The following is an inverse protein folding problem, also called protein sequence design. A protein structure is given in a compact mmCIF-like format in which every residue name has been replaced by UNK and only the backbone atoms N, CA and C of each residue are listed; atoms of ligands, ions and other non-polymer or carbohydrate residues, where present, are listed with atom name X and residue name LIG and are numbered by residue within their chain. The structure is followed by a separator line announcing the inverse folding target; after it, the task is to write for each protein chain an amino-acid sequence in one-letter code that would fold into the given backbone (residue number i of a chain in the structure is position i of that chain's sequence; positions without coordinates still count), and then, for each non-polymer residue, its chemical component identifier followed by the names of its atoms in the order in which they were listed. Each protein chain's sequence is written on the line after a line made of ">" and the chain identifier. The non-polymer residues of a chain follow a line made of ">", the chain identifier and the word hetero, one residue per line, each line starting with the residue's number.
data_IF_904595796163
#
_entry.id   IF_904595796163
#
_cell.length_a   1.000
_cell.length_b   1.000
_cell.length_c   1.000
_cell.angle_alpha   90.00
_cell.angle_beta   90.00
_cell.angle_gamma   90.00
#
_symmetry.space_group_name_H-M   'P 1'
#
loop_
_entity.id
_entity.type
_entity.pdbx_description
1 polymer ?
#
# COMPACT_ATOMS: atom_id res chain seq x y z
N UNK A 1 17.07 16.51 -13.08
CA UNK A 1 15.93 15.40 -12.61
C UNK A 1 14.29 16.52 -12.31
N UNK A 2 14.88 17.77 -12.91
CA UNK A 2 13.61 18.99 -12.18
C UNK A 2 12.74 18.80 -13.19
N UNK A 3 12.91 18.77 -14.74
CA UNK A 3 11.99 18.75 -16.00
C UNK A 3 11.55 17.50 -15.54
N UNK A 4 11.58 16.42 -15.55
CA UNK A 4 10.84 14.75 -15.65
C UNK A 4 10.34 14.47 -14.74
N UNK A 5 10.29 15.09 -13.39
CA UNK A 5 9.52 14.83 -12.17
C UNK A 5 8.81 16.19 -11.89
N UNK A 6 8.10 15.98 -12.86
CA UNK A 6 6.97 17.61 -13.02
C UNK A 6 5.52 17.10 -12.05
N UNK A 7 5.33 16.74 -10.59
CA UNK A 7 4.71 16.58 -9.73
C UNK A 7 4.18 17.61 -8.82
N UNK A 8 3.75 18.47 -8.70
CA UNK A 8 3.41 19.93 -8.23
C UNK A 8 3.87 19.05 -6.67
N UNK A 9 4.87 20.02 -6.59
CA UNK A 9 5.56 19.78 -5.34
C UNK A 9 5.25 20.33 -4.51
N UNK A 10 4.65 19.58 -2.88
CA UNK A 10 4.01 19.64 -1.61
C UNK A 10 5.20 19.63 -0.87
N UNK A 11 4.63 20.52 0.22
CA UNK A 11 5.65 20.95 1.06
C UNK A 11 6.13 19.87 2.40
N UNK A 12 4.55 18.62 2.75
CA UNK A 12 5.42 17.96 3.48
C UNK A 12 6.67 16.52 2.79
N UNK A 13 5.70 16.76 0.94
CA UNK A 13 6.84 15.63 0.42
C UNK A 13 8.28 16.16 0.38
N UNK A 14 8.28 17.58 0.36
CA UNK A 14 9.69 18.20 -0.17
C UNK A 14 10.83 17.59 1.41
N UNK A 15 9.64 17.86 2.34
CA UNK A 15 10.73 17.68 3.70
C UNK A 15 11.04 16.01 4.01
N UNK A 16 10.48 15.03 3.99
CA UNK A 16 10.73 14.26 3.85
C UNK A 16 11.69 13.36 2.47
N UNK A 17 12.06 14.16 1.78
CA UNK A 17 12.84 13.95 0.48
C UNK A 17 14.18 14.65 1.37
N UNK A 18 14.08 16.33 1.86
CA UNK A 18 15.13 16.36 2.11
C UNK A 18 15.63 15.26 3.73
N UNK A 19 15.29 15.43 4.80
CA UNK A 19 14.94 14.18 5.84
C UNK A 19 16.04 12.94 5.23
N UNK A 20 15.13 12.23 4.33
CA UNK A 20 15.88 11.11 3.50
C UNK A 20 17.52 11.32 2.94
N UNK A 21 17.65 12.23 1.99
CA UNK A 21 18.62 12.67 1.61
C UNK A 21 19.81 12.81 3.08
N UNK A 22 19.55 13.69 3.96
CA UNK A 22 20.17 13.99 5.24
C UNK A 22 20.52 12.86 5.83
N UNK A 23 20.15 11.62 6.01
CA UNK A 23 20.19 10.84 6.33
C UNK A 23 21.72 9.97 5.39
N UNK A 24 20.67 9.42 4.57
CA UNK A 24 21.61 8.61 3.36
C UNK A 24 22.98 9.61 3.13
N UNK A 25 23.43 10.78 3.44
CA UNK A 25 24.58 11.09 3.68
C UNK A 25 25.66 11.18 5.41
N UNK A 26 24.76 10.60 6.39
CA UNK A 26 25.74 10.69 6.96
C UNK A 26 26.62 9.01 7.24
N UNK A 27 26.91 8.99 8.19
CA UNK A 27 28.63 7.65 7.96
C UNK A 27 27.64 6.61 8.88
N UNK A 28 26.33 6.40 9.35
CA UNK A 28 25.91 5.26 9.67
C UNK A 28 24.63 5.24 8.81
N UNK A 29 24.20 3.81 9.02
CA UNK A 29 22.95 3.42 7.72
C UNK A 29 22.28 4.00 7.94
N UNK A 30 21.25 4.76 7.11
CA UNK A 30 19.66 4.95 7.65
C UNK A 30 18.15 4.34 7.78
N UNK A 31 18.01 4.21 8.64
CA UNK A 31 16.70 3.14 8.82
C UNK A 31 15.56 4.43 9.23
N UNK A 32 14.83 4.43 8.42
CA UNK A 32 13.78 5.73 8.31
C UNK A 32 12.51 4.41 7.58
N UNK A 33 11.05 5.24 8.43
CA UNK A 33 10.20 4.97 8.19
C UNK A 33 9.16 5.60 7.35
N UNK A 34 8.64 5.97 6.07
CA UNK A 34 8.34 6.70 5.43
C UNK A 34 6.43 6.08 5.47
N UNK A 35 5.84 7.30 6.41
CA UNK A 35 4.35 7.62 6.66
C UNK A 35 3.57 8.10 5.80
N UNK A 36 2.49 7.79 4.64
CA UNK A 36 1.55 8.72 4.42
C UNK A 36 0.54 7.82 3.96
N UNK A 37 -0.76 8.68 3.78
CA UNK A 37 -1.95 7.80 3.28
C UNK A 37 -1.84 7.12 1.12
N UNK A 38 -2.60 6.18 1.48
CA UNK A 38 -2.75 6.07 -0.42
C UNK A 38 -2.80 6.63 -1.15
N UNK A 39 -1.75 6.77 -1.54
CA UNK A 39 -1.59 7.89 -2.98
C UNK A 39 -0.83 8.91 -2.71
N UNK A 40 -0.54 9.35 -1.49
CA UNK A 40 0.15 10.58 -0.95
C UNK A 40 1.19 11.26 -2.14
N UNK A 41 1.97 9.58 -2.57
CA UNK A 41 3.13 10.10 -3.55
C UNK A 41 4.23 9.19 -3.07
N UNK A 42 4.22 8.32 -1.72
CA UNK A 42 5.65 7.55 -1.28
C UNK A 42 6.74 7.22 -1.88
N UNK A 43 5.65 6.98 -3.37
CA UNK A 43 6.86 5.98 -4.26
C UNK A 43 7.63 6.87 -4.63
N UNK A 44 6.93 8.27 -5.27
CA UNK A 44 7.60 9.43 -6.01
C UNK A 44 9.13 10.11 -4.52
N UNK A 45 8.91 9.74 -3.58
CA UNK A 45 9.78 10.04 -2.79
C UNK A 45 10.88 9.24 -2.98
N UNK A 46 10.63 7.89 -2.79
CA UNK A 46 11.57 6.69 -2.87
C UNK A 46 12.44 6.49 -3.82
N UNK A 47 11.59 6.87 -5.18
CA UNK A 47 12.32 6.85 -6.48
C UNK A 47 13.40 8.42 -6.82
N UNK A 48 13.02 8.99 -5.51
CA UNK A 48 14.42 10.36 -5.23
C UNK A 48 15.35 9.80 -4.47
N UNK A 49 14.83 9.19 -3.66
CA UNK A 49 16.14 8.38 -2.68
C UNK A 49 16.84 7.12 -3.74
N UNK A 50 15.90 6.18 -4.87
CA UNK A 50 17.04 5.30 -5.23
C UNK A 50 17.45 6.28 -6.43
N UNK A 51 17.29 7.04 -7.22
CA UNK A 51 18.12 8.18 -7.82
C UNK A 51 19.18 8.53 -7.48
N UNK A 52 19.11 9.12 -5.84
CA UNK A 52 20.41 9.82 -5.26
C UNK A 52 21.20 8.69 -5.09
N UNK A 53 20.58 7.48 -4.60
CA UNK A 53 21.98 6.37 -4.25
C UNK A 53 22.41 5.88 -5.67
N UNK A 54 22.12 5.85 -6.83
CA UNK A 54 22.78 5.26 -8.45
C UNK A 54 23.33 6.67 -8.77
N UNK A 55 23.13 7.65 -7.99
CA UNK A 55 24.25 8.66 -8.95
C UNK A 55 25.29 9.01 -7.51
N UNK A 56 25.02 7.92 -6.77
CA UNK A 56 26.22 7.93 -5.93
C UNK A 56 27.16 6.66 -6.51
N UNK A 57 27.16 6.32 -7.53
CA UNK A 57 27.67 5.06 -7.63
C UNK A 57 27.19 3.67 -7.24
N UNK A 58 25.57 3.27 -6.25
CA UNK A 58 25.72 2.26 -5.84
C UNK A 58 24.69 1.85 -6.23
N UNK A 59 24.05 0.50 -5.52
CA UNK A 59 22.44 -0.10 -6.72
C UNK A 59 21.73 0.09 -5.54
N UNK A 60 20.49 -0.24 -6.04
CA UNK A 60 19.30 0.12 -5.14
C UNK A 60 18.40 -1.33 -5.10
N UNK A 61 18.19 -1.70 -4.29
CA UNK A 61 17.21 -2.54 -4.39
C UNK A 61 15.24 -2.33 -3.45
N UNK A 62 14.07 -2.69 -4.93
CA UNK A 62 12.92 -2.37 -4.17
C UNK A 62 12.42 -3.34 -3.93
N UNK A 63 11.56 -3.82 -2.75
CA UNK A 63 10.86 -5.30 -2.54
C UNK A 63 9.33 -4.46 -2.43
N UNK A 64 8.83 -5.56 -3.25
CA UNK A 64 7.51 -5.40 -3.21
C UNK A 64 6.73 -6.34 -3.04
N UNK A 65 5.17 -7.00 -1.73
CA UNK A 65 4.67 -8.16 -1.35
C UNK A 65 4.47 -8.94 -2.54
N UNK A 66 4.37 -8.55 -3.69
CA UNK A 66 3.18 -9.00 -4.46
C UNK A 66 4.33 -8.66 -5.87
N UNK A 67 4.29 -10.16 -7.01
CA UNK A 67 4.87 -9.91 -8.18
C UNK A 67 3.94 -8.87 -8.72
N UNK A 68 2.55 -8.75 -8.90
CA UNK A 68 1.92 -7.52 -9.65
C UNK A 68 2.83 -6.12 -8.97
N UNK A 69 2.64 -5.54 -7.79
CA UNK A 69 3.33 -4.44 -7.52
C UNK A 69 4.78 -4.53 -7.53
N UNK A 70 5.20 -5.72 -7.61
CA UNK A 70 6.61 -5.16 -8.50
C UNK A 70 6.60 -5.00 -9.70
N UNK A 71 5.50 -5.40 -10.27
CA UNK A 71 5.93 -4.62 -12.09
C UNK A 71 5.14 -3.85 -12.40
N UNK A 72 4.30 -3.39 -11.16
CA UNK A 72 4.03 -1.89 -11.19
C UNK A 72 4.81 -0.87 -10.92
N UNK A 73 5.53 -0.67 -9.97
CA UNK A 73 7.02 -0.55 -9.62
C UNK A 73 7.65 -0.40 -10.41
N UNK A 74 7.93 -1.68 -11.27
CA UNK A 74 8.98 -1.34 -12.19
C UNK A 74 8.65 -1.00 -13.74
N UNK A 75 7.78 -0.82 -13.86
CA UNK A 75 6.66 0.30 -14.91
C UNK A 75 6.93 1.48 -14.89
N UNK A 76 6.81 1.53 -13.68
CA UNK A 76 6.44 3.29 -13.08
C UNK A 76 8.24 3.42 -13.10
N UNK A 77 9.04 3.02 -12.31
CA UNK A 77 10.56 3.27 -12.05
C UNK A 77 11.14 3.48 -13.77
N UNK A 78 10.93 2.50 -14.82
CA UNK A 78 11.34 2.70 -16.30
C UNK A 78 10.94 3.90 -16.61
N UNK A 79 9.44 3.83 -16.37
CA UNK A 79 9.44 5.66 -17.14
C UNK A 79 9.56 6.96 -17.09
N UNK A 80 10.21 6.58 -15.64
CA UNK A 80 10.89 7.97 -14.82
C UNK A 80 12.42 8.03 -15.38
N UNK A 81 13.00 7.09 -15.06
CA UNK A 81 13.79 6.96 -15.90
C UNK A 81 14.20 6.74 -16.84
N UNK A 82 14.02 7.03 -17.69
CA UNK A 82 14.11 6.72 -19.14
C UNK A 82 14.92 8.17 -19.75
N UNK A 83 15.07 9.01 -19.36
CA UNK A 83 15.62 10.01 -19.84
C UNK A 83 17.00 9.72 -19.49
N UNK A 84 17.63 8.78 -18.23
CA UNK A 84 18.77 8.81 -17.46
C UNK A 84 19.21 7.37 -17.76
N UNK A 85 20.75 7.40 -17.70
CA UNK A 85 21.48 6.34 -17.82
C UNK A 85 21.79 5.53 -16.77
N UNK A 86 20.21 4.99 -16.47
CA UNK A 86 19.62 3.88 -15.60
C UNK A 86 19.30 2.65 -15.94
N UNK A 87 20.08 1.77 -15.77
CA UNK A 87 19.46 -0.17 -16.13
C UNK A 87 18.84 -0.10 -14.89
N UNK A 88 17.44 -0.47 -15.30
CA UNK A 88 16.31 -0.98 -14.04
C UNK A 88 15.84 -2.28 -14.52
N UNK A 89 15.88 -3.48 -13.54
CA UNK A 89 15.75 -5.10 -13.51
C UNK A 89 14.57 -5.49 -13.03
N UNK A 90 13.93 -6.31 -13.17
CA UNK A 90 12.99 -6.93 -12.57
C UNK A 90 13.21 -8.27 -11.74
N UNK A 91 13.29 -8.91 -10.50
CA UNK A 91 13.36 -10.19 -10.54
C UNK A 91 12.04 -10.40 -10.21
N UNK A 92 10.90 -10.83 -10.82
CA UNK A 92 10.12 -11.84 -10.05
C UNK A 92 9.81 -12.83 -10.94
N UNK A 93 8.44 -13.77 -10.55
CA UNK A 93 7.80 -15.06 -11.36
C UNK A 93 7.52 -14.37 -12.91
N UNK A 94 7.28 -13.26 -13.22
CA UNK A 94 7.26 -12.73 -14.46
C UNK A 94 8.07 -12.75 -15.66
N UNK A 95 9.89 -13.08 -14.96
CA UNK A 95 10.50 -13.30 -15.83
C UNK A 95 11.13 -14.70 -16.08
N UNK A 96 11.79 -15.02 -17.43
CA UNK A 96 12.17 -16.27 -17.24
C UNK A 96 13.63 -16.79 -16.91
N UNK A 97 13.64 -17.72 -16.66
CA UNK A 97 14.77 -18.38 -15.76
C UNK A 97 16.24 -17.67 -17.16
N UNK A 98 16.28 -17.69 -18.04
CA UNK A 98 17.00 -17.11 -18.50
C UNK A 98 17.43 -15.38 -18.16
N UNK A 99 16.32 -14.77 -18.16
CA UNK A 99 16.76 -13.22 -17.78
C UNK A 99 16.97 -13.02 -16.87
N UNK A 100 16.37 -13.90 -15.29
CA UNK A 100 16.86 -13.85 -13.82
C UNK A 100 18.11 -14.11 -13.87
N UNK A 101 18.96 -15.22 -14.74
CA UNK A 101 20.08 -15.01 -14.86
C UNK A 101 21.13 -14.49 -14.96
N UNK A 102 20.37 -13.21 -16.36
CA UNK A 102 20.63 -11.77 -16.70
C UNK A 102 20.43 -11.25 -15.49
N UNK A 103 19.74 -10.80 -15.16
CA UNK A 103 19.54 -9.76 -13.82
C UNK A 103 20.89 -10.11 -12.53
N UNK A 104 20.72 -11.36 -12.59
CA UNK A 104 21.93 -11.81 -10.88
C UNK A 104 23.41 -11.74 -11.63
N UNK A 105 23.80 -11.82 -13.09
CA UNK A 105 25.15 -11.50 -13.29
C UNK A 105 25.13 -9.84 -13.46
N UNK A 106 24.04 -9.23 -13.75
CA UNK A 106 24.23 -7.87 -13.72
C UNK A 106 23.74 -7.27 -12.41
N UNK A 107 23.42 -8.06 -11.54
CA UNK A 107 23.72 -7.24 -10.11
C UNK A 107 25.21 -7.37 -9.55
N UNK A 108 25.55 -8.57 -9.59
CA UNK A 108 26.57 -9.05 -9.54
C UNK A 108 28.06 -8.31 -9.97
N UNK A 109 27.83 -7.80 -11.15
CA UNK A 109 28.81 -6.89 -11.81
C UNK A 109 29.28 -5.36 -11.73
N UNK A 110 27.84 -5.20 -11.47
CA UNK A 110 27.61 -4.04 -11.16
C UNK A 110 27.03 -3.19 -12.58
N UNK A 111 26.20 -3.70 -13.42
CA UNK A 111 25.66 -3.42 -14.29
C UNK A 111 24.31 -2.93 -14.44
N UNK A 112 23.90 -3.37 -13.50
CA UNK A 112 22.26 -3.39 -12.89
C UNK A 112 22.55 -2.64 -11.64
N UNK A 113 21.67 -1.29 -11.58
CA UNK A 113 21.39 0.13 -10.75
C UNK A 113 20.29 -0.02 -10.31
N UNK A 114 19.25 -0.29 -10.68
CA UNK A 114 18.32 -0.65 -9.60
C UNK A 114 17.64 -1.72 -10.11
N UNK A 115 16.69 -2.78 -8.98
CA UNK A 115 16.57 -3.85 -9.30
C UNK A 115 15.32 -3.78 -8.01
N UNK A 116 13.99 -4.24 -8.86
CA UNK A 116 12.49 -4.42 -8.21
C UNK A 116 12.17 -5.94 -8.30
N UNK A 117 11.78 -6.22 -6.99
CA UNK A 117 11.28 -7.55 -6.95
C UNK A 117 10.55 -8.15 -5.51
N UNK A 118 10.44 -9.21 -5.43
CA UNK A 118 9.53 -9.58 -4.44
C UNK A 118 10.55 -10.50 -2.99
N UNK A 119 9.94 -11.25 -2.74
CA UNK A 119 10.96 -11.59 -1.86
C UNK A 119 12.06 -12.92 -2.35
N UNK A 120 11.86 -12.93 -3.14
CA UNK A 120 12.92 -13.62 -4.41
C UNK A 120 14.30 -12.87 -4.17
N UNK A 121 14.78 -11.19 -3.59
CA UNK A 121 15.84 -10.52 -3.93
C UNK A 121 16.44 -11.01 -2.72
N UNK A 122 15.40 -11.57 -1.40
CA UNK A 122 15.93 -12.09 -0.07
C UNK A 122 17.09 -13.75 -0.15
N UNK A 123 16.89 -14.32 -1.25
CA UNK A 123 17.76 -15.52 -2.05
C UNK A 123 19.08 -15.46 -1.56
N UNK A 124 20.22 -16.70 -1.30
CA UNK A 124 21.05 -16.35 -1.04
C UNK A 124 21.88 -16.44 -2.47
N UNK A 125 21.44 -16.76 -3.60
CA UNK A 125 21.91 -16.45 -4.88
C UNK A 125 22.22 -15.20 -5.23
N UNK A 126 21.14 -13.99 -4.50
CA UNK A 126 21.23 -12.77 -4.84
C UNK A 126 22.11 -11.94 -4.55
N UNK A 127 23.68 -11.61 -5.12
CA UNK A 127 24.90 -10.82 -4.80
C UNK A 127 24.76 -9.54 -5.61
N UNK A 128 24.60 -8.41 -4.27
CA UNK A 128 25.64 -7.26 -5.26
C UNK A 128 26.50 -6.60 -5.13
N UNK A 129 27.14 -5.96 -6.37
CA UNK A 129 28.08 -5.47 -6.39
C UNK A 129 28.47 -4.58 -5.42
N UNK A 130 27.58 -3.69 -5.26
CA UNK A 130 27.66 -2.41 -4.10
C UNK A 130 26.47 -2.02 -3.82
N UNK A 131 25.86 -2.24 -2.84
CA UNK A 131 24.49 -1.79 -2.90
C UNK A 131 24.19 -1.11 -1.27
N UNK A 132 23.61 0.22 -1.80
CA UNK A 132 23.33 1.23 -1.05
C UNK A 132 22.26 1.45 -0.23
N UNK A 133 21.34 1.13 -1.41
CA UNK A 133 19.84 1.47 -0.42
C UNK A 133 19.12 0.22 -0.80
N UNK A 134 17.84 -0.21 0.40
CA UNK A 134 16.75 -1.31 0.39
C UNK A 134 15.21 0.03 0.62
N UNK A 135 14.94 -0.28 -0.65
CA UNK A 135 13.56 0.19 -0.42
C UNK A 135 12.64 -1.10 -0.28
N UNK A 136 11.44 -0.77 0.98
CA UNK A 136 10.31 -1.93 1.12
C UNK A 136 9.47 -1.08 1.34
N UNK A 137 8.35 -1.75 -0.06
CA UNK A 137 7.06 -1.27 0.25
C UNK A 137 5.98 -2.07 0.85
N UNK A 138 5.09 -1.38 1.59
CA UNK A 138 4.55 -2.86 3.04
C UNK A 138 4.57 -3.46 3.42
N UNK A 139 5.87 -2.79 4.25
CA UNK A 139 6.39 -4.00 5.25
C UNK A 139 5.45 -4.63 6.05
N UNK A 140 4.38 -4.48 6.54
CA UNK A 140 3.61 -5.38 6.90
C UNK A 140 2.99 -6.38 6.67
N UNK A 141 3.09 -6.67 5.28
CA UNK A 141 3.08 -7.61 4.14
C UNK A 141 3.88 -9.09 4.89
N UNK A 142 5.09 -8.17 4.58
CA UNK A 142 6.06 -9.45 4.66
C UNK A 142 6.14 -10.11 6.38
N UNK A 143 6.28 -11.57 5.91
CA UNK A 143 6.05 -12.86 6.93
C UNK A 143 7.43 -12.35 8.31
N UNK A 144 7.18 -12.70 9.26
CA UNK A 144 8.74 -12.37 10.20
C UNK A 144 10.25 -13.21 9.73
N UNK A 145 10.23 -14.51 9.17
CA UNK A 145 11.19 -15.13 8.81
C UNK A 145 11.91 -14.12 7.31
N UNK A 146 10.89 -13.28 6.72
CA UNK A 146 11.25 -12.51 5.94
C UNK A 146 11.68 -11.06 6.44
N UNK A 147 11.29 -10.78 7.25
CA UNK A 147 11.91 -9.43 7.91
C UNK A 147 13.26 -9.63 8.76
N UNK A 148 13.13 -10.87 9.43
CA UNK A 148 14.53 -11.44 10.07
C UNK A 148 15.90 -11.43 8.76
N UNK A 149 15.27 -12.25 7.75
CA UNK A 149 16.51 -11.90 6.65
C UNK A 149 16.58 -10.76 5.96
N UNK A 150 15.71 -9.54 5.96
CA UNK A 150 15.96 -8.54 5.61
C UNK A 150 16.94 -7.91 6.55
N UNK A 151 16.97 -7.70 7.70
CA UNK A 151 17.82 -7.42 8.66
C UNK A 151 19.17 -8.21 8.88
N UNK A 152 19.37 -9.41 8.32
CA UNK A 152 20.59 -10.09 8.06
C UNK A 152 21.15 -9.92 7.20
N UNK A 153 20.45 -9.92 5.72
CA UNK A 153 21.24 -9.83 4.55
C UNK A 153 21.49 -8.12 3.94
N UNK A 154 20.72 -7.47 4.82
CA UNK A 154 21.07 -6.13 4.48
C UNK A 154 22.25 -4.83 5.78
N UNK A 155 22.83 -5.76 6.66
CA UNK A 155 24.02 -5.04 7.61
C UNK A 155 24.62 -3.84 6.61
N UNK A 156 24.40 -2.42 7.27
CA UNK A 156 24.97 -1.49 6.61
C UNK A 156 24.29 -0.84 5.76
N UNK A 157 23.44 -1.12 5.70
CA UNK A 157 22.82 -0.33 3.80
C UNK A 157 21.69 -0.08 4.61
N UNK A 158 21.37 1.34 3.77
CA UNK A 158 20.27 2.20 3.89
C UNK A 158 19.31 1.43 3.81
N UNK A 159 18.35 1.75 4.35
CA UNK A 159 16.70 1.34 4.53
C UNK A 159 15.59 2.04 4.65
N UNK A 160 14.68 2.52 3.63
CA UNK A 160 13.94 3.06 3.62
C UNK A 160 12.39 1.97 3.50
N UNK A 161 11.47 2.12 4.39
CA UNK A 161 10.22 1.82 4.78
C UNK A 161 9.10 2.42 3.93
N UNK A 162 8.37 2.00 3.20
CA UNK A 162 6.97 2.52 3.03
C UNK A 162 6.04 1.87 3.82
N UNK A 163 4.79 3.19 4.15
CA UNK A 163 3.17 2.26 4.85
C UNK A 163 2.57 3.48 4.68
N UNK A 164 1.89 2.97 4.44
CA UNK A 164 0.54 3.81 4.15
C UNK A 164 -0.67 3.69 5.83
N UNK A 165 -0.22 2.77 6.34
CA UNK A 165 -0.96 2.43 7.78
C UNK A 165 0.11 1.63 8.64
N UNK A 166 1.07 2.23 9.12
CA UNK A 166 2.08 1.62 9.91
C UNK A 166 1.47 0.49 11.21
N UNK A 167 1.93 -0.26 11.23
CA UNK A 167 1.23 -1.26 12.24
C UNK A 167 1.93 -0.43 13.36
N UNK A 168 1.11 -1.14 14.71
CA UNK A 168 1.56 -0.37 16.23
C UNK A 168 2.96 -0.52 16.73
N UNK A 169 3.49 -1.82 16.52
CA UNK A 169 5.00 -2.14 16.64
C UNK A 169 5.96 -1.15 15.71
N UNK A 170 5.71 -1.12 14.34
CA UNK A 170 6.49 0.11 13.98
C UNK A 170 6.50 1.09 14.28
N UNK A 171 5.00 1.69 14.40
CA UNK A 171 4.90 2.96 15.28
C UNK A 171 5.45 3.39 16.48
N UNK A 172 5.29 2.44 17.06
CA UNK A 172 6.13 2.67 18.50
C UNK A 172 7.50 2.69 18.59
N UNK A 173 7.76 1.74 17.18
CA UNK A 173 9.88 2.10 17.14
C UNK A 173 9.98 3.18 17.08
N UNK A 174 9.21 3.98 15.54
CA UNK A 174 9.80 5.36 15.50
C UNK A 174 9.39 6.56 16.08
N UNK A 175 8.03 6.01 17.48
CA UNK A 175 8.29 7.07 18.18
C UNK A 175 9.09 6.99 19.19
N UNK A 176 9.77 5.73 19.81
CA UNK A 176 10.61 5.45 20.59
C UNK A 176 12.33 5.89 20.29
N UNK A 177 12.06 6.64 18.98
CA UNK A 177 13.59 7.10 18.65
C UNK A 177 14.05 5.85 18.52
N UNK A 178 13.65 4.71 18.22
CA UNK A 178 14.65 3.60 17.84
C UNK A 178 14.74 3.32 16.11
N UNK A 179 13.61 4.17 15.28
CA UNK A 179 14.02 4.22 14.03
C UNK A 179 13.19 5.63 13.39
N UNK A 180 14.29 6.29 12.69
CA UNK A 180 13.63 7.40 12.04
C UNK A 180 12.07 7.34 11.57
N UNK A 181 11.47 8.81 11.66
CA UNK A 181 9.91 9.10 10.95
C UNK A 181 9.72 9.95 10.01
N UNK A 182 9.48 9.74 8.91
CA UNK A 182 8.75 11.15 8.05
C UNK A 182 7.28 10.76 7.76
N UNK A 183 6.58 11.93 7.53
CA UNK A 183 5.53 11.97 7.36
C UNK A 183 4.84 12.53 6.03
N UNK A 184 3.76 12.59 5.16
CA UNK A 184 3.75 13.16 4.33
C UNK A 184 2.30 13.16 4.34
N UNK A 185 1.35 14.23 4.46
CA UNK A 185 0.19 14.50 5.45
C UNK A 185 -0.54 15.42 4.09
N UNK A 186 0.07 15.72 3.34
CA UNK A 186 -0.34 16.60 2.19
C UNK A 186 -0.94 15.45 0.67
N UNK A 187 -1.97 15.44 0.61
CA UNK A 187 -2.11 14.56 -1.33
C UNK A 187 -2.11 15.50 -1.82
N UNK A 188 -1.64 15.02 -3.24
CA UNK A 188 -1.58 15.58 -4.49
C UNK A 188 -2.36 16.66 -4.79
N UNK A 189 -2.09 18.17 -5.39
CA UNK A 189 -3.09 18.84 -5.47
C UNK A 189 -4.04 18.54 -6.04
N UNK A 190 -4.06 17.70 -7.20
CA UNK A 190 -5.61 16.86 -7.96
C UNK A 190 -6.12 15.91 -7.25
N UNK A 191 -6.13 15.51 -6.45
CA UNK A 191 -6.62 14.77 -5.69
C UNK A 191 -7.75 15.00 -4.73
N UNK A 192 -8.61 14.65 -4.78
CA UNK A 192 -10.29 14.77 -4.11
C UNK A 192 -10.76 13.97 -3.16
N UNK A 193 -11.46 14.76 -1.84
CA UNK A 193 -11.66 13.38 -1.50
C UNK A 193 -12.61 12.17 -1.77
N UNK A 194 -12.26 10.97 -0.69
CA UNK A 194 -13.27 10.05 -1.49
C UNK A 194 -14.72 10.25 -0.44
N UNK A 195 -16.01 10.69 -1.73
CA UNK A 195 -17.09 10.74 -0.71
C UNK A 195 -17.48 9.79 -0.16
N UNK A 196 -17.75 9.25 1.55
CA UNK A 196 -18.01 8.12 1.69
C UNK A 196 -19.25 8.15 2.27
N UNK A 197 -20.33 7.18 1.76
CA UNK A 197 -21.13 6.61 2.72
C UNK A 197 -21.41 5.45 3.68
N UNK A 198 -22.40 5.86 3.88
CA UNK A 198 -22.64 4.16 5.47
C UNK A 198 -24.11 4.43 5.05
N UNK A 199 -24.64 2.53 5.11
CA UNK A 199 -25.83 2.46 4.63
C UNK A 199 -26.53 1.00 4.62
N UNK A 200 -27.98 0.84 4.64
CA UNK A 200 -27.76 -0.75 4.71
C UNK A 200 -28.00 -0.94 3.20
N UNK A 201 -27.69 -2.59 3.19
CA UNK A 201 -28.09 -2.74 1.83
C UNK A 201 -28.87 -2.64 1.05
N UNK A 202 -29.09 -2.06 -0.45
CA UNK A 202 -29.58 -1.65 -0.86
C UNK A 202 -29.66 -1.97 -2.17
N UNK A 203 -30.27 -2.69 -3.55
CA UNK A 203 -29.55 -3.49 -4.43
C UNK A 203 -29.87 -1.75 -5.83
N UNK A 204 -30.96 -1.20 -5.41
CA UNK A 204 -31.40 0.21 -6.26
C UNK A 204 -30.05 0.98 -5.82
N UNK A 205 -30.15 1.50 -5.19
CA UNK A 205 -28.76 2.48 -4.72
C UNK A 205 -27.49 1.60 -4.83
N UNK A 206 -27.33 1.12 -5.27
CA UNK A 206 -26.04 -0.07 -5.88
C UNK A 206 -25.64 0.33 -7.11
N UNK A 207 -27.03 -0.31 -7.64
CA UNK A 207 -26.82 -0.19 -9.13
C UNK A 207 -26.99 0.85 -9.76
N UNK A 208 -27.54 1.98 -9.03
CA UNK A 208 -27.49 3.34 -9.50
C UNK A 208 -26.21 3.75 -9.73
N UNK A 209 -25.49 3.73 -8.54
CA UNK A 209 -23.64 3.83 -8.32
C UNK A 209 -22.88 3.48 -9.32
N UNK A 210 -22.96 2.11 -9.42
CA UNK A 210 -21.94 1.62 -10.66
C UNK A 210 -22.43 2.15 -11.67
N UNK A 211 -24.08 1.96 -12.09
CA UNK A 211 -24.43 3.06 -13.31
C UNK A 211 -23.99 4.21 -14.05
N UNK A 212 -23.83 4.82 -12.74
CA UNK A 212 -23.07 6.56 -12.72
C UNK A 212 -21.87 6.25 -13.00
N UNK A 213 -21.07 5.34 -12.55
CA UNK A 213 -19.98 5.05 -12.63
C UNK A 213 -19.22 4.53 -14.08
N UNK A 214 -20.11 4.04 -14.33
CA UNK A 214 -19.89 3.24 -16.09
C UNK A 214 -20.27 4.29 -16.80
N UNK A 215 -21.58 5.11 -16.57
CA UNK A 215 -21.30 6.20 -17.58
C UNK A 215 -20.56 7.32 -18.05
N UNK A 216 -20.05 7.65 -16.84
CA UNK A 216 -18.92 8.68 -17.07
C UNK A 216 -17.32 7.72 -17.30
N UNK A 217 -17.19 6.42 -18.25
CA UNK A 217 -16.36 5.86 -18.31
C UNK A 217 -15.31 5.56 -17.27
N UNK A 218 -15.87 5.43 -15.77
CA UNK A 218 -14.86 5.09 -15.22
C UNK A 218 -15.02 3.51 -14.59
N UNK A 219 -14.63 2.58 -13.54
CA UNK A 219 -14.52 1.37 -13.29
C UNK A 219 -14.63 0.98 -11.53
N UNK A 220 -15.41 0.12 -11.41
CA UNK A 220 -16.06 0.07 -10.05
C UNK A 220 -15.52 -1.38 -9.41
N UNK A 221 -14.74 -1.11 -8.09
CA UNK A 221 -14.86 -2.26 -6.59
C UNK A 221 -15.79 -2.77 -6.42
N UNK A 222 -16.13 -3.59 -6.30
CA UNK A 222 -17.39 -4.12 -5.48
C UNK A 222 -16.26 -5.24 -4.42
N UNK A 223 -16.57 -5.24 -3.32
CA UNK A 223 -15.55 -6.09 -2.09
C UNK A 223 -16.99 -6.83 -1.79
N UNK A 224 -16.56 -8.16 -2.19
CA UNK A 224 -17.29 -9.23 -0.92
C UNK A 224 -16.35 -10.39 -0.90
N UNK A 225 -16.55 -10.30 0.58
CA UNK A 225 -15.20 -10.83 1.46
C UNK A 225 -15.64 -12.74 1.85
N UNK A 226 -16.15 -13.14 0.95
CA UNK A 226 -16.56 -14.27 1.03
C UNK A 226 -16.13 -15.13 -0.20
N UNK A 227 -15.27 -16.01 -0.06
CA UNK A 227 -15.08 -16.69 -1.61
C UNK A 227 -15.75 -17.83 -2.63
N UNK A 228 -16.72 -18.45 -1.19
CA UNK A 228 -17.24 -19.67 -1.63
C UNK A 228 -18.80 -19.35 -2.44
N UNK A 229 -18.99 -17.94 -2.17
CA UNK A 229 -20.27 -17.64 -2.67
C UNK A 229 -20.12 -16.26 -3.99
N UNK A 230 -18.91 -16.29 -4.57
CA UNK A 230 -18.02 -14.61 -5.01
C UNK A 230 -18.79 -14.82 -6.45
N UNK A 231 -18.82 -16.38 -7.12
CA UNK A 231 -19.56 -15.61 -8.02
C UNK A 231 -21.21 -15.97 -8.27
N UNK A 232 -21.75 -16.46 -7.46
CA UNK A 232 -22.90 -15.81 -7.36
C UNK A 232 -22.90 -14.32 -7.05
N UNK A 233 -22.20 -13.64 -6.12
CA UNK A 233 -22.23 -12.27 -6.16
C UNK A 233 -22.14 -11.78 -7.06
N UNK A 234 -21.18 -12.12 -8.07
CA UNK A 234 -20.77 -11.38 -9.27
C UNK A 234 -22.11 -11.67 -10.24
N UNK A 235 -22.61 -12.69 -10.24
CA UNK A 235 -24.12 -13.46 -11.24
C UNK A 235 -25.32 -12.24 -10.82
N UNK A 236 -25.19 -11.88 -9.32
CA UNK A 236 -25.95 -10.68 -8.96
C UNK A 236 -25.74 -9.46 -9.21
N UNK A 237 -24.69 -9.10 -9.50
CA UNK A 237 -24.17 -7.70 -9.89
C UNK A 237 -23.89 -7.52 -11.44
N UNK A 238 -24.66 -8.59 -12.21
CA UNK A 238 -24.26 -8.49 -13.71
C UNK A 238 -25.71 -8.20 -14.17
N UNK A 239 -26.59 -8.84 -13.11
CA UNK A 239 -28.06 -8.34 -13.12
C UNK A 239 -28.54 -7.24 -12.60
N UNK A 240 -28.06 -6.73 -11.68
CA UNK A 240 -27.94 -5.03 -11.31
C UNK A 240 -27.20 -4.37 -12.38
N UNK A 241 -26.66 -4.36 -12.98
CA UNK A 241 -25.95 -3.57 -14.39
C UNK A 241 -25.90 -4.61 -15.38
N UNK A 242 -27.33 -4.71 -15.69
CA UNK A 242 -27.02 -5.56 -17.57
C UNK A 242 -25.85 -4.69 -18.37
N UNK A 243 -25.23 -5.79 -19.28
CA UNK A 243 -24.19 -5.05 -20.59
C UNK A 243 -23.01 -4.90 -19.27
N UNK A 244 -22.47 -5.20 -18.43
CA UNK A 244 -21.45 -4.59 -17.75
C UNK A 244 -20.21 -5.93 -17.48
N UNK A 245 -19.07 -5.65 -17.79
CA UNK A 245 -18.29 -6.86 -18.20
C UNK A 245 -17.59 -6.72 -16.59
N UNK A 246 -17.98 -8.16 -15.93
CA UNK A 246 -17.40 -8.36 -14.83
C UNK A 246 -16.37 -9.57 -14.50
N UNK A 247 -15.42 -8.95 -13.58
CA UNK A 247 -14.23 -9.53 -13.32
C UNK A 247 -14.28 -10.15 -11.94
N UNK A 248 -13.66 -10.77 -11.59
CA UNK A 248 -13.47 -11.61 -10.23
C UNK A 248 -12.31 -12.08 -10.20
N UNK A 249 -12.05 -11.39 -8.59
CA UNK A 249 -10.92 -12.15 -7.78
C UNK A 249 -10.87 -12.35 -6.69
N UNK A 250 -10.14 -13.36 -6.15
CA UNK A 250 -10.28 -13.68 -4.52
C UNK A 250 -9.11 -14.59 -4.38
N UNK A 251 -8.13 -14.36 -2.80
CA UNK A 251 -7.20 -14.82 -1.99
C UNK A 251 -7.00 -16.66 -2.63
N UNK A 252 -7.50 -17.22 -2.89
CA UNK A 252 -7.72 -18.61 -3.26
C UNK A 252 -7.39 -18.91 -4.79
N UNK A 253 -7.36 -17.64 -5.38
CA UNK A 253 -7.05 -17.54 -6.93
C UNK A 253 -5.25 -17.56 -7.01
N UNK A 254 -4.23 -18.71 -7.73
CA UNK A 254 -2.99 -18.58 -8.19
C UNK A 254 -2.49 -17.12 -8.41
N UNK A 255 -1.33 -17.17 -8.55
CA UNK A 255 -1.03 -15.71 -9.29
C UNK A 255 -1.10 -15.97 -10.66
N UNK A 256 -1.15 -17.21 -11.58
CA UNK A 256 -1.68 -17.44 -12.84
C UNK A 256 -2.68 -16.72 -13.46
N UNK A 257 -4.13 -17.03 -12.35
CA UNK A 257 -4.99 -16.76 -12.53
C UNK A 257 -5.25 -15.41 -12.20
N UNK A 258 -4.66 -14.77 -11.02
CA UNK A 258 -5.16 -13.30 -11.00
C UNK A 258 -4.59 -12.05 -11.95
N UNK A 259 -3.17 -12.43 -12.78
CA UNK A 259 -2.68 -12.15 -13.42
C UNK A 259 -3.56 -11.26 -14.88
N UNK A 260 -3.95 -11.78 -15.41
CA UNK A 260 -4.98 -11.70 -16.19
C UNK A 260 -5.94 -10.89 -15.70
N UNK A 261 -6.88 -11.04 -14.88
CA UNK A 261 -7.87 -10.10 -14.31
C UNK A 261 -7.59 -8.90 -14.39
N UNK A 262 -5.80 -8.54 -13.39
CA UNK A 262 -5.96 -7.18 -13.30
C UNK A 262 -5.10 -6.89 -14.76
N UNK A 263 -4.60 -7.55 -15.31
CA UNK A 263 -4.27 -6.48 -16.95
C UNK A 263 -5.49 -6.46 -17.66
N UNK A 264 -6.95 -7.02 -17.66
CA UNK A 264 -7.69 -6.78 -18.21
C UNK A 264 -8.84 -5.52 -17.08
N UNK A 265 -8.50 -5.52 -16.17
CA UNK A 265 -8.88 -4.68 -15.74
C UNK A 265 -8.46 -2.95 -15.61
N UNK A 266 -7.28 -3.57 -15.56
CA UNK A 266 -5.93 -2.11 -16.29
C UNK A 266 -6.43 -1.18 -17.80
N UNK A 267 -6.02 -2.31 -18.54
CA UNK A 267 -6.31 -2.52 -19.76
C UNK A 267 -8.10 -1.96 -19.83
N UNK A 268 -9.10 -1.81 -18.91
CA UNK A 268 -10.16 -0.92 -18.97
C UNK A 268 -11.17 -2.01 -19.65
N UNK A 269 -11.02 -3.28 -19.62
CA UNK A 269 -12.07 -4.48 -20.38
C UNK A 269 -12.36 -4.97 -19.38
N UNK A 270 -12.48 -4.78 -17.60
CA UNK A 270 -13.58 -5.33 -16.88
C UNK A 270 -14.24 -3.67 -16.50
N UNK A 271 -15.23 -3.27 -16.18
CA UNK A 271 -16.08 -2.54 -15.67
C UNK A 271 -16.33 -2.54 -14.65
N UNK A 272 -16.41 -3.81 -13.72
CA UNK A 272 -16.78 -4.14 -12.49
C UNK A 272 -16.11 -5.44 -11.40
N UNK A 273 -14.65 -4.97 -10.96
CA UNK A 273 -14.26 -6.22 -10.18
C UNK A 273 -15.06 -6.58 -9.11
N UNK A 274 -15.61 -7.95 -9.12
CA UNK A 274 -16.16 -7.80 -7.63
C UNK A 274 -14.97 -9.49 -7.25
N UNK A 275 -14.18 -8.69 -5.97
CA UNK A 275 -13.12 -9.22 -5.04
C UNK A 275 -13.00 -9.60 -3.57
N UNK A 276 -12.74 -9.75 -2.80
CA UNK A 276 -12.25 -10.03 -1.65
C UNK A 276 -11.57 -8.69 -1.57
N UNK A 277 -10.46 -9.05 -0.07
CA UNK A 277 -9.89 -7.97 0.36
C UNK A 277 -8.53 -7.90 -0.23
N UNK A 278 -8.57 -8.62 -1.26
CA UNK A 278 -7.30 -8.60 -2.40
C UNK A 278 -7.24 -7.46 -2.76
N UNK A 279 -7.57 -6.15 -2.90
CA UNK A 279 -7.46 -4.84 -3.86
C UNK A 279 -6.75 -4.15 -2.31
N UNK A 280 -6.56 -4.59 -1.25
CA UNK A 280 -5.81 -3.99 -0.09
C UNK A 280 -3.59 -4.34 -0.61
N UNK A 281 -3.63 -5.42 -1.74
CA UNK A 281 -2.11 -5.81 -1.97
C UNK A 281 -1.89 -4.44 -3.06
N UNK A 282 -1.79 -3.14 -2.72
CA UNK A 282 -1.52 -2.12 -3.72
C UNK A 282 -1.39 -1.63 -5.34
N UNK A 283 -2.10 -2.60 -5.72
CA UNK A 283 -2.33 -2.13 -7.16
C UNK A 283 -2.83 -1.04 -7.26
N UNK A 284 -2.53 -0.46 -8.34
CA UNK A 284 -2.79 1.42 -8.19
C UNK A 284 -3.93 1.43 -9.99
N UNK A 285 -5.17 1.33 -9.79
CA UNK A 285 -6.30 1.18 -10.94
C UNK A 285 -6.89 3.09 -10.59
N UNK A 286 -5.96 3.94 -11.64
CA UNK A 286 -6.15 5.18 -11.85
C UNK A 286 -8.36 5.01 -12.17
N UNK A 287 -8.99 4.48 -13.04
CA UNK A 287 -10.07 4.76 -13.49
C UNK A 287 -11.29 4.27 -12.36
N UNK A 288 -10.27 3.61 -11.92
CA UNK A 288 -11.83 2.43 -10.33
C UNK A 288 -11.77 3.70 -8.90
N UNK A 289 -12.95 4.51 -9.67
CA UNK A 289 -13.26 5.92 -8.89
C UNK A 289 -14.24 5.40 -7.79
N UNK A 290 -15.55 4.28 -8.29
CA UNK A 290 -16.14 3.45 -7.20
C UNK A 290 -15.68 2.10 -5.90
N UNK A 291 -16.13 2.72 -4.82
CA UNK A 291 -15.96 1.06 -4.20
C UNK A 291 -17.68 0.90 -3.45
N UNK A 292 -17.89 -0.27 -3.99
CA UNK A 292 -18.83 -0.93 -3.34
C UNK A 292 -18.39 -2.11 -1.84
N UNK A 293 -18.46 -1.69 -0.75
CA UNK A 293 -18.12 -2.69 0.24
C UNK A 293 -19.64 -3.14 0.76
N UNK A 294 -19.30 -4.91 0.86
CA UNK A 294 -20.89 -5.79 1.51
C UNK A 294 -19.99 -5.79 2.62
N UNK A 295 -20.77 -6.01 4.18
CA UNK A 295 -20.65 -6.52 5.59
C UNK A 295 -19.37 -5.47 5.83
N UNK A 296 -19.67 -4.10 5.52
CA UNK A 296 -18.82 -3.49 5.96
C UNK A 296 -18.29 -3.37 7.59
N UNK A 297 -19.15 -3.80 8.38
CA UNK A 297 -19.61 -4.03 9.56
C UNK A 297 -18.26 -4.39 10.26
N UNK A 298 -18.28 -5.64 9.25
CA UNK A 298 -17.21 -7.47 9.81
C UNK A 298 -16.00 -6.63 9.95
N UNK A 299 -15.79 -5.42 9.04
CA UNK A 299 -14.24 -5.22 8.74
C UNK A 299 -13.61 -4.23 9.83
N UNK A 300 -12.19 -4.14 10.10
CA UNK A 300 -11.19 -3.33 11.00
C UNK A 300 -11.01 -1.80 10.30
N UNK A 301 -11.05 -0.97 11.03
CA UNK A 301 -11.25 0.73 10.71
C UNK A 301 -10.01 1.00 9.97
N UNK A 302 -8.87 0.34 10.68
CA UNK A 302 -7.73 0.22 9.06
C UNK A 302 -7.40 -0.56 7.74
N UNK A 303 -8.13 -1.38 7.71
CA UNK A 303 -8.78 -2.24 6.90
C UNK A 303 -9.27 -1.60 5.77
N UNK A 304 -10.73 -1.04 6.32
CA UNK A 304 -11.85 -0.31 5.78
C UNK A 304 -10.90 1.00 5.20
N UNK A 305 -10.09 2.13 5.93
CA UNK A 305 -9.56 3.17 5.29
C UNK A 305 -8.42 2.75 4.18
N UNK A 306 -7.55 2.03 4.45
CA UNK A 306 -6.82 1.40 3.35
C UNK A 306 -7.30 1.08 2.16
N UNK A 307 -8.98 0.39 2.23
CA UNK A 307 -9.63 -0.44 0.87
C UNK A 307 -9.88 1.10 0.33
N UNK A 308 -10.88 1.70 1.25
CA UNK A 308 -11.16 3.15 0.68
C UNK A 308 -9.85 3.93 -0.38
N UNK A 309 -9.21 3.92 0.31
CA UNK A 309 -7.42 4.79 -0.71
C UNK A 309 -7.54 4.30 -1.66
N UNK A 310 -8.23 2.59 -2.68
CA UNK A 310 -7.39 2.45 -3.45
C UNK A 310 -8.48 3.23 -4.97
N UNK A 311 -9.82 3.89 -4.09
CA UNK A 311 -10.24 4.54 -5.10
C UNK A 311 -10.02 6.08 -5.10
N UNK A 312 -10.36 6.80 -6.22
CA UNK A 312 -10.42 8.49 -6.39
C UNK A 312 -8.63 8.78 -6.48
N UNK A 313 -7.57 8.16 -7.41
CA UNK A 313 -6.22 8.33 -7.29
C UNK A 313 -5.93 8.94 -9.11
N UNK A 314 -7.14 9.18 -10.01
CA UNK A 314 -7.84 10.58 -10.77
C UNK A 314 -7.99 11.26 -10.21
N UNK A 315 -7.67 12.71 -10.90
CA UNK A 315 -8.66 13.75 -10.71
C UNK A 315 -10.33 13.69 -10.14
N UNK A 316 -10.50 12.89 -10.42
CA UNK A 316 -12.30 12.61 -11.02
C UNK A 316 -12.77 12.40 -9.38
N UNK A 317 -13.89 12.97 -9.22
CA UNK A 317 -14.72 12.36 -7.70
C UNK A 317 -14.58 11.40 -7.44
N UNK A 318 -14.66 10.52 -6.30
CA UNK A 318 -14.49 9.19 -6.13
C UNK A 318 -16.02 8.92 -5.06
N UNK A 319 -16.81 7.81 -4.91
CA UNK A 319 -17.40 7.58 -4.35
C UNK A 319 -16.95 6.03 -3.63
N UNK A 320 -17.49 6.28 -2.05
CA UNK A 320 -17.11 4.85 -1.41
C UNK A 320 -18.30 4.51 -0.39
N UNK A 321 -19.17 3.08 -0.61
CA UNK A 321 -20.18 2.95 0.01
C UNK A 321 -20.07 1.69 0.54
N UNK A 322 -19.88 2.05 2.33
CA UNK A 322 -19.75 1.00 3.06
C UNK A 322 -21.20 0.44 3.35
N UNK A 323 -21.60 -1.07 2.91
CA UNK A 323 -23.18 -1.41 3.27
C UNK A 323 -22.82 -2.42 4.04
N UNK A 324 -24.24 -2.57 5.23
CA UNK A 324 -24.28 -3.36 6.39
C UNK A 324 -25.60 -4.25 5.88
N UNK A 325 -26.04 -5.37 6.42
CA UNK A 325 -28.03 -6.35 6.11
C UNK A 325 -28.47 -5.03 6.62
N UNK A 326 -29.64 -5.59 5.75
CA UNK A 326 -30.41 -5.16 6.89
C UNK A 326 -31.41 -5.75 7.67
N UNK A 327 -31.69 -5.02 8.31
CA UNK A 327 -32.12 -6.19 9.70
C UNK A 327 -31.32 -6.40 10.89
N UNK A 328 -30.49 -6.17 10.27
CA UNK A 328 -28.85 -6.14 11.36
C UNK A 328 -29.14 -5.23 12.52
N UNK A 329 -29.05 -5.60 13.93
CA UNK A 329 -28.51 -4.33 14.90
C UNK A 329 -27.07 -4.26 14.84
N UNK A 330 -26.56 -3.16 14.88
CA UNK A 330 -25.09 -2.89 14.62
C UNK A 330 -24.73 -3.21 15.94
N UNK A 331 -23.32 -3.70 16.10
CA UNK A 331 -22.74 -3.56 17.67
C UNK A 331 -21.74 -2.10 18.00
N UNK A 332 -22.12 -1.57 19.33
CA UNK A 332 -21.58 -0.39 19.43
C UNK A 332 -19.87 -0.10 18.86
N UNK A 333 -19.94 -1.39 18.86
CA UNK A 333 -18.02 -1.20 18.04
C UNK A 333 -18.10 -1.12 16.80
N UNK A 334 -19.05 -1.79 16.06
CA UNK A 334 -19.41 -1.72 14.31
C UNK A 334 -19.67 -0.13 13.92
N UNK A 335 -20.85 0.40 14.86
CA UNK A 335 -21.15 1.69 14.72
C UNK A 335 -19.82 2.80 14.85
N UNK A 336 -19.03 2.59 15.85
CA UNK A 336 -18.22 3.39 16.14
C UNK A 336 -17.30 3.68 15.10
N UNK A 337 -16.76 2.06 14.12
CA UNK A 337 -16.04 2.35 13.34
C UNK A 337 -16.48 3.04 12.13
N UNK A 338 -17.80 2.47 11.99
CA UNK A 338 -18.26 2.88 10.79
C UNK A 338 -18.64 4.31 10.79
N UNK A 339 -18.91 5.13 11.82
CA UNK A 339 -19.08 6.49 12.13
C UNK A 339 -17.41 6.97 11.95
N UNK A 340 -16.58 6.62 12.59
CA UNK A 340 -15.06 7.35 12.33
C UNK A 340 -15.03 7.31 10.67
N UNK A 341 -15.01 6.01 10.26
CA UNK A 341 -15.27 5.62 8.50
C UNK A 341 -15.41 6.85 7.53
N UNK A 342 -17.02 7.12 8.54
CA UNK A 342 -17.45 8.60 7.58
C UNK A 342 -16.69 10.13 7.74
N UNK A 343 -16.00 10.17 9.09
CA UNK A 343 -15.93 11.60 9.78
C UNK A 343 -14.41 11.54 9.20
N UNK A 344 -13.74 10.45 8.98
CA UNK A 344 -12.34 10.98 8.51
C UNK A 344 -11.88 10.62 7.18
N UNK A 345 -12.55 11.57 6.28
CA UNK A 345 -12.95 11.43 4.90
C UNK A 345 -11.64 12.62 4.69
N UNK A 346 -11.05 13.54 5.78
CA UNK A 346 -9.30 14.62 4.87
C UNK A 346 -8.33 13.35 5.56
N UNK A 347 -7.67 13.84 4.36
CA UNK A 347 -6.37 12.80 3.64
C UNK A 347 -5.32 13.29 5.25
N UNK A 348 -4.68 12.26 5.30
CA UNK A 348 -3.66 12.73 6.69
C UNK A 348 -4.48 11.74 7.73
N UNK A 349 -5.38 11.35 7.64
CA UNK A 349 -6.03 10.41 8.29
C UNK A 349 -5.25 9.16 8.55
N UNK A 350 -4.94 8.81 7.58
CA UNK A 350 -4.32 6.99 8.04
C UNK A 350 -3.11 7.02 9.12
N UNK A 351 -2.55 7.82 9.56
CA UNK A 351 -1.81 8.06 10.41
C UNK A 351 -2.38 8.74 11.45
N UNK A 352 -3.11 9.59 11.75
CA UNK A 352 -4.04 9.51 12.98
C UNK A 352 -5.16 8.54 13.66
N UNK A 353 -5.26 7.62 12.30
CA UNK A 353 -6.51 6.35 12.67
C UNK A 353 -4.99 5.25 13.35
N UNK A 354 -4.14 4.97 13.06
CA UNK A 354 -3.14 4.27 13.66
C UNK A 354 -2.09 4.97 15.34
N UNK A 355 -2.00 5.77 15.18
CA UNK A 355 -1.67 6.54 16.46
C UNK A 355 -3.19 6.65 17.44
N UNK A 356 -4.56 6.66 17.12
CA UNK A 356 -5.49 6.53 17.99
C UNK A 356 -5.52 5.09 17.96
N UNK A 357 -5.33 3.73 17.44
CA UNK A 357 -5.33 2.47 17.72
C UNK A 357 -4.16 2.13 19.33
N UNK A 358 -3.43 2.88 18.29
CA UNK A 358 -1.76 2.71 19.36
C UNK A 358 -2.82 2.93 20.90
N UNK A 359 -3.21 4.13 20.85
CA UNK A 359 -3.52 5.05 22.44
C UNK A 359 -4.72 4.19 22.99
N UNK A 360 -5.68 3.72 22.40
CA UNK A 360 -6.92 2.63 22.96
C UNK A 360 -6.31 1.34 22.99
N UNK A 361 -5.04 1.14 23.05
CA UNK A 361 -4.95 -0.66 23.52
C UNK A 361 -5.77 -1.66 22.70
N UNK A 362 -6.87 -1.24 21.72
CA UNK A 362 -7.54 -1.89 21.10
C UNK A 362 -6.64 -2.42 20.04
N UNK A 363 -6.69 -3.95 20.56
CA UNK A 363 -5.55 -5.09 19.19
C UNK A 363 -6.75 -4.73 17.96
N UNK A 364 -6.17 -4.50 16.73
CA UNK A 364 -6.84 -4.32 15.43
C UNK A 364 -6.56 -5.91 15.04
N UNK A 365 -8.09 -6.23 15.24
CA UNK A 365 -8.56 -7.35 14.38
C UNK A 365 -8.59 -7.46 13.82
N UNK A 366 -7.12 -7.73 12.96
CA UNK A 366 -6.94 -8.14 11.56
C UNK A 366 -7.48 -9.39 11.77
N UNK A 367 -8.26 -10.39 10.48
CA UNK A 367 -8.16 -11.81 10.75
C UNK A 367 -7.12 -12.24 10.05
N UNK A 368 -5.83 -12.30 10.20
CA UNK A 368 -4.54 -12.66 10.38
C UNK A 368 -4.53 -13.14 11.75
N UNK A 369 -3.93 -14.18 12.71
CA UNK A 369 -3.57 -14.25 14.02
C UNK A 369 -2.23 -13.69 13.66
N UNK A 370 -1.63 -12.75 14.12
CA UNK A 370 -0.39 -12.06 14.92
C UNK A 370 -0.29 -12.85 16.03
N UNK A 371 0.52 -13.90 15.65
CA UNK A 371 1.51 -14.75 16.69
C UNK A 371 2.28 -14.07 17.44
N UNK A 372 2.51 -13.09 18.18
CA UNK A 372 3.16 -12.37 19.26
C UNK A 372 2.49 -11.90 20.55
N UNK A 373 2.83 -12.64 21.69
CA UNK A 373 2.62 -12.14 22.63
C UNK A 373 3.44 -11.00 23.23
N UNK A 374 2.32 -10.45 23.60
CA UNK A 374 2.98 -8.92 24.56
C UNK A 374 2.38 -8.96 25.70
N UNK A 375 3.38 -9.03 26.61
CA UNK A 375 3.31 -9.26 27.85
C UNK A 375 2.81 -8.10 28.78
N UNK A 376 1.61 -8.13 29.63
CA UNK A 376 1.54 -7.20 30.38
C UNK A 376 2.40 -6.01 31.23
N UNK A 377 3.64 -6.35 30.83
CA UNK A 377 4.24 -5.64 31.89
C UNK A 377 5.09 -4.39 31.28
N UNK A 378 4.78 -4.59 29.85
CA UNK A 378 5.27 -3.37 29.23
C UNK A 378 4.82 -1.69 29.20
N UNK A 379 3.70 -2.17 29.36
CA UNK A 379 2.34 -0.32 29.69
C UNK A 379 2.58 0.36 31.27
N UNK A 380 3.03 -0.33 32.07
CA UNK A 380 2.93 -0.15 33.54
C UNK A 380 4.02 0.87 33.51
N UNK A 381 5.63 0.84 32.60
CA UNK A 381 6.84 1.43 33.23
C UNK A 381 7.07 3.18 32.20
N UNK A 382 6.05 3.07 31.39
CA UNK A 382 6.12 4.29 30.74
C UNK A 382 5.04 5.83 30.95
N UNK A 383 4.19 5.65 32.20
CA UNK A 383 3.69 6.93 33.04
C UNK A 383 4.57 7.15 34.19
N UNK A 384 5.42 6.32 34.33
CA UNK A 384 6.86 6.95 35.80
C UNK A 384 7.80 7.63 35.52
N UNK A 385 8.04 7.95 34.00
CA UNK A 385 8.98 8.57 33.61
C UNK A 385 8.88 10.11 32.52
N UNK A 386 7.12 10.58 32.85
CA UNK A 386 7.17 11.52 32.29
C UNK A 386 6.72 12.53 33.15
N UNK A 387 6.86 12.29 34.21
CA UNK A 387 6.47 13.40 35.18
C UNK A 387 7.60 14.06 36.43
N UNK A 388 8.94 13.47 35.83
CA UNK A 388 9.87 14.03 36.66
C UNK A 388 10.61 15.02 35.54
N UNK A 389 10.38 16.53 35.49
CA UNK A 389 11.55 17.19 34.42
C UNK A 389 11.06 18.50 34.52
N UNK A 390 10.71 18.93 35.50
CA UNK A 390 10.40 20.40 35.91
C UNK A 390 10.40 20.96 37.18
N UNK A 391 10.98 21.03 37.35
CA UNK A 391 11.70 22.38 38.52
C UNK A 391 13.36 22.86 37.98
#
# INVERSE_FOLDING_TARGET
>A
LRPALTTTRQTTSMNATAEIKQDMEKGWPMDRLLCGDVGVGKTEVALRAAFKCVMGGKQCAILAPTTLLAWQHYNTILSRMEAFPVKVEMMSRFRTAKQQKETLRGLQSGSVDIVVGTHRLLSKDVKFHDLGLVIIDEEQRFGVKHKEKLKENFIGVDMLTLSATPIPRTLNMAMSGIRDLSTIEQPPIERQPVETFVLEYNDVILAEAMKKELARGGQVYYLHNRVDNIEACAAHVSKLVPGARIGIAHGKMTEEELNPVWQHLLNGEIDILVCTTLIETGIDVRNCNTLIIEDADRMGLAQLYQIRGRVGRSGRKAYAYFTFRRDKTLTDIAQKRLSAIREFTAFGSGFRIAMRICRSGVRASSGHSQHGHMEPWATTSYVKHAGAGHR
#
